data_IF_347187599285
#
_entry.id   IF_347187599285
#
_cell.length_a   1.000
_cell.length_b   1.000
_cell.length_c   1.000
_cell.angle_alpha   90.00
_cell.angle_beta   90.00
_cell.angle_gamma   90.00
#
_symmetry.space_group_name_H-M   'P 1'
#
loop_
_entity.id
_entity.type
_entity.pdbx_description
1 polymer ?
#
# COMPACT_ATOMS: atom_id res chain seq x y z
N UNK A 1 61.37 39.21 -54.98
CA UNK A 1 60.06 39.08 -54.28
C UNK A 1 59.92 37.46 -54.63
N UNK A 2 60.16 36.74 -55.06
CA UNK A 2 60.30 35.29 -55.45
C UNK A 2 60.71 34.68 -54.36
N UNK A 3 61.67 35.22 -53.32
CA UNK A 3 62.39 34.35 -52.42
C UNK A 3 61.79 34.51 -50.79
N UNK A 4 60.86 35.57 -50.57
CA UNK A 4 60.36 35.91 -49.57
C UNK A 4 58.88 34.66 -49.24
N UNK A 5 58.16 34.10 -50.58
CA UNK A 5 57.34 33.20 -50.26
C UNK A 5 57.77 31.81 -50.41
N UNK A 6 59.00 31.05 -50.70
CA UNK A 6 59.50 29.67 -50.47
C UNK A 6 59.72 29.70 -48.62
N UNK A 7 60.32 30.77 -48.54
CA UNK A 7 60.45 30.77 -46.81
C UNK A 7 59.35 30.77 -45.80
N UNK A 8 58.43 31.11 -46.13
CA UNK A 8 57.01 31.37 -45.50
C UNK A 8 56.45 29.86 -45.48
N UNK A 9 56.52 29.36 -46.70
CA UNK A 9 55.49 28.00 -47.45
C UNK A 9 56.70 27.04 -46.42
N UNK A 10 58.23 26.83 -46.96
CA UNK A 10 58.82 26.16 -45.46
C UNK A 10 58.85 26.42 -44.47
N UNK A 11 58.59 27.53 -43.60
CA UNK A 11 58.51 27.73 -42.47
C UNK A 11 57.10 26.96 -41.78
N UNK A 12 55.61 27.22 -42.48
CA UNK A 12 54.41 26.85 -42.56
C UNK A 12 54.39 25.17 -42.59
N UNK A 13 55.08 24.67 -43.56
CA UNK A 13 55.21 23.14 -43.48
C UNK A 13 56.15 22.74 -42.29
N UNK A 14 57.10 22.96 -41.96
CA UNK A 14 58.23 22.69 -40.69
C UNK A 14 57.50 22.82 -39.44
N UNK A 15 56.55 24.03 -39.15
CA UNK A 15 55.89 24.26 -37.94
C UNK A 15 54.61 23.66 -38.05
N UNK A 16 53.89 23.12 -39.07
CA UNK A 16 52.85 22.15 -39.52
C UNK A 16 53.16 20.25 -38.83
N UNK A 17 54.69 20.08 -39.07
CA UNK A 17 55.15 18.62 -39.12
C UNK A 17 55.61 18.71 -37.04
N UNK A 18 56.31 19.60 -37.48
CA UNK A 18 56.51 19.80 -35.51
C UNK A 18 55.58 19.86 -34.81
N UNK A 19 54.17 20.28 -35.38
CA UNK A 19 52.93 20.14 -34.29
C UNK A 19 52.48 19.10 -34.42
N UNK A 20 52.39 18.37 -35.88
CA UNK A 20 51.95 16.90 -35.73
C UNK A 20 52.35 16.01 -35.24
N UNK A 21 53.68 16.06 -35.27
CA UNK A 21 55.05 15.25 -34.05
C UNK A 21 54.73 15.20 -32.76
N UNK A 22 54.40 16.44 -32.12
CA UNK A 22 54.00 16.85 -30.88
C UNK A 22 53.06 16.33 -30.25
N UNK A 23 51.86 16.43 -31.43
CA UNK A 23 50.18 15.96 -31.24
C UNK A 23 50.38 14.57 -30.62
N UNK A 24 51.11 13.67 -31.35
CA UNK A 24 50.80 12.10 -30.60
C UNK A 24 51.84 11.66 -29.93
N UNK A 25 52.87 12.62 -29.41
CA UNK A 25 52.91 12.89 -27.98
C UNK A 25 52.38 13.41 -27.14
N UNK A 26 51.92 14.55 -27.52
CA UNK A 26 50.67 14.82 -26.35
C UNK A 26 49.44 14.04 -26.60
N UNK A 27 48.96 12.91 -27.47
CA UNK A 27 48.04 12.51 -27.11
C UNK A 27 47.94 11.00 -26.37
N UNK A 28 49.68 10.53 -26.71
CA UNK A 28 50.09 8.99 -26.33
C UNK A 28 50.68 10.03 -24.68
N UNK A 29 50.70 10.96 -24.52
CA UNK A 29 50.69 11.05 -22.69
C UNK A 29 49.28 11.90 -22.19
N UNK A 30 48.62 12.11 -22.58
CA UNK A 30 47.06 12.21 -22.18
C UNK A 30 46.80 11.07 -22.10
N UNK A 31 46.56 10.10 -22.91
CA UNK A 31 46.07 8.81 -22.91
C UNK A 31 47.01 7.86 -21.96
N UNK A 32 48.10 7.96 -21.55
CA UNK A 32 48.74 7.33 -20.62
C UNK A 32 48.62 8.16 -19.31
N UNK A 33 47.75 9.00 -19.35
CA UNK A 33 47.64 9.84 -17.99
C UNK A 33 46.07 9.63 -17.68
N UNK A 34 45.73 9.09 -18.90
CA UNK A 34 43.94 8.54 -18.86
C UNK A 34 43.93 7.23 -18.29
N UNK A 35 45.18 6.60 -18.64
CA UNK A 35 45.51 4.98 -18.36
C UNK A 35 46.07 4.40 -16.83
N UNK A 36 46.46 5.70 -16.31
CA UNK A 36 47.15 5.50 -15.00
C UNK A 36 46.65 5.91 -14.07
N UNK A 37 44.99 5.89 -13.75
CA UNK A 37 44.51 5.98 -12.99
C UNK A 37 42.90 5.03 -13.25
N UNK A 38 42.60 4.30 -13.90
CA UNK A 38 41.48 3.54 -14.19
C UNK A 38 41.93 1.93 -13.60
N UNK A 39 42.26 2.08 -12.10
CA UNK A 39 42.03 0.74 -11.69
C UNK A 39 40.64 0.00 -11.65
N UNK A 40 40.35 -0.64 -13.01
CA UNK A 40 39.01 -1.16 -13.13
C UNK A 40 39.06 -2.22 -11.81
N UNK A 41 38.81 -1.81 -10.76
CA UNK A 41 38.72 -2.52 -9.56
C UNK A 41 36.94 -3.51 -10.16
N UNK A 42 37.51 -5.00 -10.14
CA UNK A 42 36.86 -6.23 -10.48
C UNK A 42 35.56 -5.54 -9.51
N UNK A 43 34.37 -5.39 -9.49
CA UNK A 43 33.37 -5.60 -8.44
C UNK A 43 32.68 -7.01 -8.09
N UNK A 44 33.19 -6.25 -6.69
CA UNK A 44 32.95 -8.03 -5.66
C UNK A 44 31.64 -8.83 -6.52
N UNK A 45 31.44 -10.07 -6.92
CA UNK A 45 30.05 -10.03 -6.79
C UNK A 45 29.46 -11.16 -5.42
N UNK A 46 28.63 -10.67 -4.99
CA UNK A 46 27.98 -11.57 -3.98
C UNK A 46 26.56 -12.48 -4.64
N UNK A 47 26.43 -13.99 -4.00
CA UNK A 47 25.63 -14.31 -4.13
C UNK A 47 23.96 -14.68 -3.04
N UNK A 48 23.07 -14.29 -3.53
CA UNK A 48 22.58 -14.96 -2.18
C UNK A 48 20.91 -15.32 -2.53
N UNK A 49 20.42 -16.71 -2.26
CA UNK A 49 19.49 -17.89 -2.30
C UNK A 49 18.75 -17.65 -0.70
N UNK A 50 17.77 -17.70 -1.42
CA UNK A 50 16.52 -17.80 0.03
C UNK A 50 16.72 -19.51 0.39
N UNK A 51 16.84 -20.32 -0.67
CA UNK A 51 17.13 -21.77 0.03
C UNK A 51 18.71 -21.93 0.69
N UNK A 52 19.94 -21.33 0.77
CA UNK A 52 20.69 -21.05 1.94
C UNK A 52 20.16 -21.39 3.47
N UNK A 53 21.05 -22.20 3.59
CA UNK A 53 20.96 -22.39 5.33
C UNK A 53 20.90 -21.10 6.02
N UNK A 54 22.00 -20.15 5.92
CA UNK A 54 22.31 -19.89 6.95
C UNK A 54 22.99 -18.28 6.06
N UNK A 55 23.27 -17.31 6.63
CA UNK A 55 24.39 -16.16 6.22
C UNK A 55 25.67 -16.20 6.23
N UNK A 56 26.40 -17.97 7.00
CA UNK A 56 27.63 -18.37 7.55
C UNK A 56 28.37 -18.18 6.14
N UNK A 57 27.99 -18.36 4.56
CA UNK A 57 28.88 -18.56 3.74
C UNK A 57 29.40 -17.40 3.21
N UNK A 58 30.85 -17.58 2.38
CA UNK A 58 30.98 -16.33 2.32
C UNK A 58 30.48 -15.09 1.08
N UNK A 59 29.50 -15.74 0.13
CA UNK A 59 28.74 -15.07 -0.72
C UNK A 59 29.36 -15.22 -1.77
N UNK A 60 30.76 -15.65 -2.09
CA UNK A 60 31.51 -15.65 -3.45
C UNK A 60 30.96 -16.83 -4.59
N UNK A 61 29.93 -17.42 -4.12
CA UNK A 61 29.81 -18.73 -5.00
C UNK A 61 28.42 -18.90 -4.74
N UNK A 62 27.15 -19.49 -5.52
CA UNK A 62 25.61 -20.11 -5.39
C UNK A 62 25.99 -20.92 -4.42
N UNK A 63 26.79 -21.96 -4.29
CA UNK A 63 27.11 -23.06 -3.26
C UNK A 63 27.64 -22.71 -2.09
N UNK A 64 28.04 -21.38 -1.57
CA UNK A 64 28.22 -20.37 -0.24
C UNK A 64 27.27 -19.39 -0.38
N UNK A 65 26.03 -19.01 -1.15
CA UNK A 65 25.68 -18.15 -0.80
C UNK A 65 24.66 -17.55 0.62
N UNK A 66 24.93 -15.98 0.58
CA UNK A 66 24.09 -15.81 1.52
C UNK A 66 22.37 -15.98 1.68
N UNK A 67 22.32 -16.28 2.95
CA UNK A 67 20.66 -16.41 2.53
C UNK A 67 19.86 -15.18 2.52
N UNK A 68 19.87 -13.95 3.46
CA UNK A 68 19.07 -12.91 3.29
C UNK A 68 20.19 -11.74 2.08
N UNK A 69 19.15 -11.14 1.57
CA UNK A 69 19.45 -9.85 1.07
C UNK A 69 20.41 -8.43 1.83
N UNK A 70 20.41 -8.34 3.09
CA UNK A 70 20.41 -7.82 3.98
C UNK A 70 22.06 -8.42 4.41
N UNK A 71 22.40 -9.26 4.45
CA UNK A 71 23.76 -10.13 4.43
C UNK A 71 24.86 -9.89 3.51
N UNK A 72 24.20 -9.98 2.32
CA UNK A 72 24.24 -9.60 0.87
C UNK A 72 24.91 -8.58 0.41
N UNK A 73 24.24 -7.54 0.72
CA UNK A 73 24.41 -5.90 0.96
C UNK A 73 26.06 -5.81 1.73
N UNK A 74 25.96 -5.88 2.68
CA UNK A 74 26.87 -6.16 4.18
C UNK A 74 28.62 -6.65 3.55
N UNK A 75 28.00 -7.95 3.07
CA UNK A 75 29.46 -8.54 2.31
C UNK A 75 30.10 -8.05 1.09
N UNK A 76 28.63 -7.08 0.18
CA UNK A 76 29.45 -6.31 -1.53
C UNK A 76 29.95 -5.14 -0.60
N UNK A 77 29.98 -4.50 0.31
CA UNK A 77 31.25 -3.76 1.02
C UNK A 77 30.38 -2.15 0.32
N UNK A 78 31.40 -1.96 -0.21
CA UNK A 78 30.98 0.02 -0.91
C UNK A 78 31.00 -0.09 -2.20
N UNK A 79 31.04 -1.06 -3.17
CA UNK A 79 30.81 -1.40 -4.45
C UNK A 79 30.41 -2.40 -5.08
N UNK A 80 30.21 -3.55 -5.27
CA UNK A 80 30.04 -4.38 -4.81
C UNK A 80 28.71 -4.85 -5.51
N UNK A 81 28.16 -6.38 -6.82
CA UNK A 81 27.22 -6.41 -7.12
C UNK A 81 26.68 -7.64 -6.43
N UNK A 82 25.20 -7.49 -5.70
CA UNK A 82 24.40 -8.90 -4.86
C UNK A 82 23.78 -9.68 -6.49
N UNK A 83 24.14 -10.68 -6.87
CA UNK A 83 23.71 -11.19 -7.65
C UNK A 83 22.09 -12.44 -6.41
N UNK A 84 21.17 -11.75 -6.92
CA UNK A 84 19.90 -12.46 -5.97
C UNK A 84 19.20 -13.62 -6.90
N UNK A 85 19.58 -14.76 -6.58
CA UNK A 85 18.60 -15.90 -6.96
C UNK A 85 16.79 -15.88 -7.13
N UNK A 86 16.10 -16.16 -7.62
CA UNK A 86 15.02 -16.14 -7.76
C UNK A 86 13.71 -16.85 -6.63
N UNK A 87 12.88 -16.23 -5.87
CA UNK A 87 12.24 -16.51 -5.16
C UNK A 87 11.91 -15.66 -4.38
N UNK A 88 11.14 -16.09 -2.83
CA UNK A 88 10.34 -14.61 -1.79
C UNK A 88 11.41 -14.67 -0.72
N UNK A 89 11.69 -13.43 -0.20
CA UNK A 89 12.73 -12.66 0.66
C UNK A 89 11.92 -11.87 1.46
N UNK A 90 11.48 -12.56 2.55
CA UNK A 90 11.09 -11.47 3.94
C UNK A 90 11.57 -10.45 4.37
N UNK A 91 11.25 -9.41 3.59
CA UNK A 91 12.46 -8.36 4.28
C UNK A 91 11.36 -7.79 5.61
N UNK A 92 11.46 -7.73 6.75
CA UNK A 92 11.20 -7.57 8.43
C UNK A 92 11.71 -6.55 8.94
N UNK A 93 12.70 -5.98 8.13
CA UNK A 93 13.51 -4.84 8.25
C UNK A 93 14.03 -4.06 7.17
N UNK A 94 13.50 -2.89 7.05
CA UNK A 94 13.95 -1.85 5.66
C UNK A 94 15.02 -2.29 5.46
N UNK A 95 15.93 -2.34 4.04
CA UNK A 95 16.58 -2.91 3.02
C UNK A 95 17.16 -1.28 2.61
N UNK A 96 18.17 -1.16 3.11
CA UNK A 96 19.70 0.48 2.36
C UNK A 96 20.21 -0.18 1.50
N UNK A 97 20.01 -0.14 0.67
CA UNK A 97 20.94 -0.50 -0.50
C UNK A 97 21.98 0.77 -0.58
N UNK A 98 23.10 0.91 -0.40
CA UNK A 98 23.84 1.51 -0.65
C UNK A 98 24.58 2.02 -1.76
N UNK A 99 24.74 3.54 -1.97
CA UNK A 99 25.44 4.27 -3.18
C UNK A 99 26.79 3.19 -3.64
N UNK A 100 26.79 3.09 -4.59
CA UNK A 100 28.06 2.25 -5.40
C UNK A 100 27.81 0.30 -5.25
N UNK A 101 26.65 0.10 -4.66
CA UNK A 101 26.18 -1.24 -4.20
C UNK A 101 25.07 -1.68 -5.72
N UNK A 102 25.18 -2.68 -6.41
CA UNK A 102 23.73 -2.87 -7.34
C UNK A 102 23.35 -4.04 -6.70
N UNK A 103 21.80 -4.16 -6.50
CA UNK A 103 21.11 -5.41 -6.33
C UNK A 103 20.67 -6.13 -7.52
N UNK A 104 20.76 -6.89 -8.01
CA UNK A 104 20.25 -7.67 -9.33
C UNK A 104 19.33 -8.76 -8.78
N UNK A 105 18.20 -8.96 -8.95
CA UNK A 105 17.03 -10.13 -8.82
C UNK A 105 17.03 -10.84 -10.12
N UNK A 106 16.12 -12.11 -9.57
CA UNK A 106 15.79 -13.11 -11.47
C UNK A 106 17.04 -13.91 -11.85
N UNK A 107 17.47 -14.38 -10.88
CA UNK A 107 18.85 -14.93 -11.27
C UNK A 107 18.33 -16.42 -10.81
N UNK A 108 18.58 -17.73 -12.13
CA UNK A 108 17.67 -18.80 -12.24
C UNK A 108 18.68 -20.33 -12.19
N UNK A 109 19.74 -19.67 -11.35
CA UNK A 109 20.81 -21.06 -11.03
C UNK A 109 20.41 -22.10 -10.41
N UNK A 110 20.92 -23.04 -10.38
CA UNK A 110 20.62 -24.75 -9.74
C UNK A 110 21.56 -25.42 -9.65
N UNK A 111 22.75 -24.87 -9.87
CA UNK A 111 24.15 -25.34 -9.81
C UNK A 111 25.10 -24.47 -8.78
N UNK A 112 26.08 -25.20 -8.45
CA UNK A 112 27.38 -24.53 -7.82
C UNK A 112 28.13 -23.56 -8.80
N UNK A 113 28.92 -22.64 -8.26
CA UNK A 113 29.60 -21.86 -9.67
C UNK A 113 29.13 -20.34 -8.70
N UNK A 114 29.55 -19.97 -10.09
CA UNK A 114 29.48 -17.96 -10.08
C UNK A 114 28.93 -18.01 -11.42
N UNK A 115 27.80 -18.65 -12.48
CA UNK A 115 27.52 -18.60 -13.59
C UNK A 115 26.39 -17.50 -13.19
N UNK A 116 26.45 -15.96 -13.86
CA UNK A 116 24.65 -15.39 -13.93
C UNK A 116 24.05 -15.31 -15.44
N UNK A 117 24.57 -16.08 -16.24
CA UNK A 117 24.02 -16.15 -17.39
C UNK A 117 22.35 -16.36 -17.84
N UNK A 118 21.89 -16.99 -16.93
CA UNK A 118 20.50 -17.34 -16.64
C UNK A 118 20.01 -16.24 -15.57
N UNK A 119 19.58 -14.67 -16.20
CA UNK A 119 18.61 -13.96 -15.66
C UNK A 119 17.69 -13.57 -15.99
N UNK A 120 16.69 -13.27 -15.12
CA UNK A 120 15.31 -13.26 -15.95
C UNK A 120 14.54 -11.77 -15.35
N UNK A 121 13.84 -10.91 -16.13
CA UNK A 121 13.69 -9.75 -15.75
C UNK A 121 12.24 -10.13 -15.07
N UNK A 122 11.70 -9.14 -14.18
CA UNK A 122 10.09 -8.85 -14.24
C UNK A 122 9.32 -8.48 -15.49
N UNK A 123 8.55 -9.19 -15.97
CA UNK A 123 8.09 -8.42 -16.78
C UNK A 123 6.60 -8.32 -17.07
N UNK A 124 5.55 -7.85 -18.25
CA UNK A 124 4.35 -7.36 -18.28
C UNK A 124 3.59 -8.24 -18.43
N UNK A 125 4.31 -9.59 -19.04
CA UNK A 125 3.70 -11.39 -19.02
C UNK A 125 4.01 -12.49 -18.41
N UNK A 126 4.97 -12.02 -17.26
CA UNK A 126 5.02 -12.53 -16.16
C UNK A 126 4.28 -12.74 -14.77
N UNK A 127 3.79 -13.96 -14.40
CA UNK A 127 3.05 -13.83 -12.79
C UNK A 127 3.73 -13.45 -11.98
N UNK A 128 4.14 -11.83 -11.23
CA UNK A 128 4.61 -11.52 -10.65
C UNK A 128 4.98 -11.53 -8.98
N UNK A 129 4.03 -13.23 -8.64
CA UNK A 129 4.15 -14.04 -7.47
C UNK A 129 4.92 -15.28 -7.53
N UNK A 130 5.42 -15.45 -9.05
CA UNK A 130 6.28 -16.80 -9.34
C UNK A 130 7.25 -16.47 -9.16
N UNK A 131 7.62 -17.42 -7.87
CA UNK A 131 8.98 -17.38 -6.88
C UNK A 131 10.27 -18.27 -8.12
N UNK A 132 9.50 -18.92 -9.08
CA UNK A 132 10.24 -19.77 -10.01
C UNK A 132 11.13 -18.66 -10.47
N UNK A 133 10.74 -17.76 -10.83
CA UNK A 133 11.22 -16.43 -12.06
C UNK A 133 11.58 -15.07 -11.50
N UNK A 134 11.03 -14.97 -10.50
CA UNK A 134 11.36 -13.48 -9.67
C UNK A 134 11.55 -13.75 -8.84
N UNK A 135 12.42 -12.63 -8.12
CA UNK A 135 13.40 -12.08 -7.27
C UNK A 135 11.98 -11.04 -6.40
N UNK A 136 10.97 -11.52 -5.21
CA UNK A 136 9.79 -10.82 -4.88
C UNK A 136 11.20 -10.50 -3.13
N UNK A 137 11.34 -9.28 -2.89
CA UNK A 137 11.38 -8.62 -1.78
C UNK A 137 9.80 -8.80 -1.26
N UNK A 138 9.56 -9.15 -0.35
CA UNK A 138 8.32 -8.99 0.38
C UNK A 138 8.06 -8.38 1.76
N UNK A 139 7.35 -7.08 1.91
CA UNK A 139 7.77 -6.49 3.07
C UNK A 139 6.57 -7.32 4.09
N UNK A 140 6.21 -6.78 5.35
CA UNK A 140 5.43 -7.83 6.20
C UNK A 140 4.60 -6.30 6.44
N UNK A 141 4.05 -5.22 5.53
CA UNK A 141 3.23 -4.16 6.12
C UNK A 141 3.62 -3.44 7.44
N UNK A 142 4.86 -3.22 8.13
CA UNK A 142 4.98 -2.28 8.83
C UNK A 142 5.93 -1.44 8.31
N UNK A 143 6.69 -2.01 7.25
CA UNK A 143 7.94 -1.14 6.70
C UNK A 143 7.94 -0.96 5.39
N UNK A 144 8.86 0.48 5.24
CA UNK A 144 9.00 0.36 3.45
C UNK A 144 10.39 -1.07 3.13
N UNK A 145 9.95 -1.71 1.90
CA UNK A 145 10.99 -2.57 1.63
C UNK A 145 11.99 -2.11 1.41
N UNK A 146 12.38 -0.86 0.75
CA UNK A 146 14.04 -0.36 0.78
C UNK A 146 13.80 1.10 0.24
N UNK A 147 14.72 1.64 0.99
CA UNK A 147 15.59 2.69 0.56
C UNK A 147 16.83 2.48 -0.26
N UNK A 148 17.00 3.14 -1.88
CA UNK A 148 17.75 2.87 -3.07
C UNK A 148 18.28 3.77 -3.18
N UNK A 149 19.87 4.24 -3.00
CA UNK A 149 21.07 5.09 -2.71
C UNK A 149 21.92 4.25 -4.06
N UNK A 150 21.82 3.48 -4.12
CA UNK A 150 22.22 2.81 -5.60
C UNK A 150 21.63 1.94 -5.80
N UNK A 151 21.60 0.38 -6.50
CA UNK A 151 20.69 0.34 -7.71
C UNK A 151 20.02 -1.17 -7.34
N UNK A 152 18.79 -1.07 -7.60
CA UNK A 152 18.13 -2.00 -7.86
C UNK A 152 17.39 -2.33 -8.87
N UNK A 153 17.87 -3.93 -9.13
CA UNK A 153 17.44 -4.30 -10.60
C UNK A 153 17.03 -5.47 -10.65
N UNK A 154 15.80 -5.62 -11.42
CA UNK A 154 15.40 -6.87 -12.09
C UNK A 154 14.61 -7.82 -10.73
N UNK A 155 13.94 -6.72 -9.77
CA UNK A 155 12.89 -7.74 -8.47
C UNK A 155 11.81 -6.97 -8.54
N UNK A 156 10.74 -7.91 -7.71
CA UNK A 156 9.76 -7.70 -7.59
C UNK A 156 9.58 -7.11 -5.91
N UNK A 157 8.91 -6.15 -5.61
CA UNK A 157 8.31 -5.32 -4.20
C UNK A 157 7.18 -5.41 -4.02
N UNK A 158 7.07 -5.76 -3.01
CA UNK A 158 5.63 -6.04 -2.36
C UNK A 158 5.49 -5.98 -1.07
N UNK A 159 4.27 -5.53 -0.68
CA UNK A 159 3.29 -5.23 0.65
C UNK A 159 4.62 -4.56 1.47
N UNK A 160 5.04 -3.58 1.11
CA UNK A 160 5.71 -2.41 1.74
C UNK A 160 4.67 -1.40 2.06
N UNK A 161 4.94 -0.84 3.43
CA UNK A 161 4.31 0.04 4.22
C UNK A 161 5.02 1.66 5.16
N UNK A 162 4.67 2.20 4.51
CA UNK A 162 5.07 3.54 5.68
C UNK A 162 3.95 4.74 5.75
N UNK A 163 3.99 5.54 7.33
CA UNK A 163 2.97 6.62 7.62
C UNK A 163 3.68 7.84 6.72
N UNK A 164 4.52 7.91 5.47
CA UNK A 164 5.64 8.75 5.68
C UNK A 164 5.62 8.73 3.45
N UNK A 165 6.55 8.74 3.40
CA UNK A 165 7.03 9.21 1.80
C UNK A 165 7.70 7.00 1.34
N UNK A 166 7.33 7.07 0.35
CA UNK A 166 7.83 5.69 -0.33
C UNK A 166 7.37 4.26 -0.21
N UNK A 167 6.13 4.04 0.04
CA UNK A 167 5.87 2.64 0.37
C UNK A 167 6.51 1.23 0.51
N UNK A 168 6.61 1.16 -1.03
CA UNK A 168 7.53 0.22 -1.42
C UNK A 168 9.25 0.41 -1.44
N UNK A 169 9.10 1.81 -2.14
CA UNK A 169 11.05 2.12 -2.23
C UNK A 169 10.94 3.77 -1.95
N UNK A 170 11.84 4.20 -1.03
CA UNK A 170 12.30 5.70 -1.00
C UNK A 170 13.77 5.20 -2.10
N UNK A 171 13.37 5.90 -3.43
CA UNK A 171 14.68 6.25 -4.11
C UNK A 171 14.94 7.62 -3.95
N UNK A 172 16.33 7.25 -3.39
CA UNK A 172 17.07 8.35 -3.26
C UNK A 172 18.22 8.88 -3.27
N UNK A 173 18.38 9.48 -4.66
CA UNK A 173 19.78 9.79 -5.49
C UNK A 173 20.04 8.36 -5.99
N UNK A 174 19.35 7.21 -5.62
CA UNK A 174 19.72 5.82 -6.48
C UNK A 174 18.78 5.74 -7.90
N UNK A 175 18.94 4.26 -7.92
CA UNK A 175 18.01 3.69 -9.93
C UNK A 175 17.51 2.63 -9.22
N UNK A 176 15.79 2.73 -9.17
CA UNK A 176 15.12 1.08 -9.28
C UNK A 176 15.17 1.11 -10.86
N UNK A 177 15.36 -0.09 -11.42
CA UNK A 177 14.89 -0.58 -12.69
C UNK A 177 14.45 -1.44 -13.37
N UNK A 178 13.35 -1.74 -14.17
CA UNK A 178 13.09 -3.33 -14.44
C UNK A 178 12.59 -3.95 -13.49
N UNK A 179 12.02 -3.16 -12.17
CA UNK A 179 11.12 -3.82 -11.31
C UNK A 179 9.67 -3.80 -11.66
N UNK A 180 9.20 -4.64 -10.45
CA UNK A 180 7.31 -4.35 -10.44
C UNK A 180 6.91 -4.07 -8.95
N UNK A 181 6.33 -2.69 -8.69
CA UNK A 181 6.10 -2.58 -7.45
C UNK A 181 4.64 -2.73 -6.88
N UNK A 182 4.25 -3.56 -6.09
CA UNK A 182 2.62 -3.73 -6.12
C UNK A 182 2.39 -3.93 -4.86
N UNK A 183 1.26 -3.84 -4.15
CA UNK A 183 0.47 -3.53 -2.92
C UNK A 183 1.23 -2.99 -1.85
N UNK A 184 1.90 -2.11 -2.45
CA UNK A 184 2.75 -1.49 -1.21
C UNK A 184 1.83 0.41 -0.81
N UNK A 185 1.27 0.65 0.20
CA UNK A 185 1.12 1.91 0.98
C UNK A 185 2.09 2.72 1.72
N UNK A 186 1.97 4.18 1.20
CA UNK A 186 1.66 4.95 2.33
C UNK A 186 0.94 5.77 2.48
N UNK A 187 0.52 5.77 3.94
CA UNK A 187 -0.65 5.96 4.81
C UNK A 187 -0.42 6.87 6.42
N UNK A 188 -0.52 8.09 6.27
CA UNK A 188 -0.56 8.27 7.22
C UNK A 188 -2.56 8.50 7.76
N UNK A 189 -2.85 7.86 9.14
CA UNK A 189 -3.99 8.30 9.58
C UNK A 189 -4.08 9.64 10.10
N UNK A 190 -2.98 10.73 10.46
CA UNK A 190 -3.71 11.98 11.28
C UNK A 190 -3.65 12.65 10.48
N UNK A 191 -2.20 12.71 10.09
CA UNK A 191 -2.35 14.24 8.56
C UNK A 191 -2.35 14.10 7.26
N UNK A 192 -2.66 12.82 6.55
CA UNK A 192 -3.30 12.18 5.16
C UNK A 192 -2.04 12.85 4.62
N UNK A 193 -0.78 12.98 4.55
CA UNK A 193 0.34 13.57 4.18
C UNK A 193 1.39 12.46 3.22
N UNK A 194 0.95 11.44 3.55
CA UNK A 194 1.96 10.48 2.99
C UNK A 194 1.50 10.26 1.83
N UNK A 195 3.38 9.99 1.20
CA UNK A 195 2.73 10.04 -0.83
C UNK A 195 3.54 9.14 -1.39
N UNK A 196 3.39 8.61 -2.26
CA UNK A 196 4.35 7.46 -3.06
C UNK A 196 3.85 6.34 -2.73
N UNK A 197 2.94 5.76 -3.04
CA UNK A 197 2.39 4.15 -2.52
C UNK A 197 3.68 3.37 -2.53
N UNK A 198 3.81 3.14 -4.17
CA UNK A 198 4.89 2.23 -4.55
C UNK A 198 6.26 2.85 -4.59
N UNK A 199 6.59 3.82 -4.76
CA UNK A 199 7.79 4.76 -4.84
C UNK A 199 7.86 6.07 -4.09
N UNK A 200 8.46 6.90 -3.60
CA UNK A 200 8.76 8.21 -3.75
C UNK A 200 10.45 8.58 -4.07
N UNK A 201 10.26 9.73 -4.89
CA UNK A 201 12.50 9.50 -5.71
C UNK A 201 12.27 11.15 -5.23
N UNK A 202 13.19 11.08 -4.84
CA UNK A 202 13.89 12.25 -4.66
C UNK A 202 15.81 12.62 -4.91
N UNK A 203 16.60 13.35 -4.65
CA UNK A 203 17.66 13.55 -5.08
C UNK A 203 18.25 13.45 -6.15
N UNK A 204 17.77 13.28 -7.24
CA UNK A 204 17.84 12.98 -8.74
C UNK A 204 17.78 11.95 -8.59
N UNK A 205 16.91 10.62 -8.06
CA UNK A 205 16.51 9.63 -8.07
C UNK A 205 15.93 8.85 -9.34
N UNK A 206 16.46 7.65 -9.60
CA UNK A 206 15.51 7.50 -10.95
C UNK A 206 14.72 6.00 -10.66
N UNK A 207 13.35 6.22 -11.10
CA UNK A 207 12.84 4.40 -11.84
C UNK A 207 12.75 4.59 -12.97
N UNK A 208 12.86 3.54 -13.90
CA UNK A 208 13.18 3.32 -14.76
C UNK A 208 12.64 1.98 -15.91
N UNK A 209 11.85 1.51 -16.89
CA UNK A 209 11.34 0.35 -17.05
C UNK A 209 10.84 -0.22 -15.88
N UNK A 210 9.68 -0.04 -15.27
CA UNK A 210 8.94 -0.68 -14.10
C UNK A 210 7.63 -0.34 -14.17
N UNK A 211 7.48 -1.34 -13.44
CA UNK A 211 5.28 -1.32 -13.28
C UNK A 211 5.15 -1.39 -11.24
N UNK A 212 4.22 -0.15 -11.66
CA UNK A 212 3.86 -0.07 -10.50
C UNK A 212 2.77 0.00 -10.29
N UNK A 213 2.06 -1.01 -9.59
CA UNK A 213 0.29 -1.31 -9.64
C UNK A 213 -0.21 -1.81 -8.30
N UNK A 214 -1.43 -1.44 -7.88
CA UNK A 214 -2.37 -1.60 -6.68
C UNK A 214 -1.29 -1.27 -5.73
N UNK A 215 -0.78 -0.08 -5.98
CA UNK A 215 -0.31 0.22 -4.66
C UNK A 215 -1.13 1.75 -4.33
N UNK A 216 -1.04 2.12 -2.84
CA UNK A 216 -2.06 3.27 -2.47
C UNK A 216 -0.79 4.31 -1.48
N UNK A 217 -1.39 5.63 -1.65
CA UNK A 217 -1.26 6.80 -0.81
C UNK A 217 -2.33 7.56 -0.57
N UNK A 218 -1.77 8.54 0.83
CA UNK A 218 -2.94 9.81 0.55
C UNK A 218 -3.11 10.58 -0.40
N UNK A 219 -1.28 10.39 -0.77
CA UNK A 219 -1.26 11.60 -1.91
C UNK A 219 -0.02 10.76 -2.85
N UNK A 220 -0.30 11.42 -4.64
CA UNK A 220 0.84 10.82 -5.59
C UNK A 220 0.59 9.36 -5.50
N UNK A 221 -0.26 8.38 -5.46
CA UNK A 221 -0.69 7.35 -5.41
C UNK A 221 0.06 6.17 -5.45
N UNK A 222 0.95 6.30 -6.98
CA UNK A 222 1.89 4.64 -7.15
C UNK A 222 3.05 5.76 -6.99
N UNK A 223 3.71 6.61 -7.43
CA UNK A 223 4.55 7.49 -7.51
C UNK A 223 4.75 8.71 -6.67
N UNK A 224 5.40 9.34 -6.10
CA UNK A 224 5.77 10.53 -5.75
C UNK A 224 7.14 11.21 -5.75
N UNK A 225 7.40 12.75 -5.54
CA UNK A 225 8.86 12.81 -5.03
C UNK A 225 8.80 14.68 -5.82
N UNK A 226 10.17 14.68 -5.20
CA UNK A 226 10.39 15.79 -5.63
C UNK A 226 11.08 16.71 -7.25
N UNK A 227 12.23 16.19 -7.45
CA UNK A 227 13.38 16.10 -7.95
C UNK A 227 13.99 15.12 -9.08
N UNK A 228 12.98 14.01 -8.96
CA UNK A 228 13.34 12.68 -9.29
C UNK A 228 12.75 12.66 -10.79
N UNK A 229 13.29 11.50 -11.80
CA UNK A 229 13.09 11.15 -12.82
C UNK A 229 11.94 9.82 -13.12
N UNK A 230 10.83 9.75 -14.06
CA UNK A 230 10.11 8.39 -14.43
C UNK A 230 10.27 8.15 -15.79
N UNK A 231 10.80 7.02 -16.24
CA UNK A 231 11.53 6.85 -17.91
C UNK A 231 10.97 5.62 -17.76
N UNK A 232 9.90 6.08 -19.28
CA UNK A 232 9.25 4.48 -19.79
C UNK A 232 8.51 3.26 -18.75
N UNK A 233 7.87 3.93 -17.96
CA UNK A 233 6.94 3.06 -16.97
C UNK A 233 5.51 2.78 -16.77
N UNK A 234 5.44 1.86 -16.66
CA UNK A 234 3.71 1.44 -16.45
C UNK A 234 3.14 1.57 -15.14
N UNK A 235 1.91 2.36 -14.88
CA UNK A 235 1.65 3.17 -13.84
C UNK A 235 0.00 2.48 -13.61
N UNK A 236 -0.37 1.72 -13.51
CA UNK A 236 -1.84 1.16 -13.65
C UNK A 236 -2.04 0.93 -12.00
N UNK A 237 -3.82 0.78 -12.07
CA UNK A 237 -4.44 -0.39 -10.96
C UNK A 237 -4.03 0.66 -9.73
N UNK A 238 -3.43 1.67 -9.17
CA UNK A 238 -3.44 2.91 -8.23
C UNK A 238 -4.86 3.06 -7.62
N UNK A 239 -4.57 2.93 -6.55
CA UNK A 239 -6.02 3.86 -5.77
C UNK A 239 -5.45 4.98 -4.32
N UNK A 240 -6.18 5.78 -4.23
CA UNK A 240 -6.13 6.47 -3.37
C UNK A 240 -6.64 6.06 -1.68
N UNK A 241 -5.78 6.23 -1.23
CA UNK A 241 -6.48 5.52 0.67
C UNK A 241 -8.07 6.16 0.65
N UNK A 242 -8.06 7.34 0.42
CA UNK A 242 -9.35 8.01 0.21
C UNK A 242 -9.69 8.75 -0.63
N UNK A 243 -10.80 8.79 -0.13
CA UNK A 243 -11.66 9.84 -1.73
C UNK A 243 -12.05 10.83 -1.34
N UNK A 244 -11.84 11.47 -0.43
CA UNK A 244 -12.14 13.11 0.15
C UNK A 244 -12.64 12.85 1.51
N UNK A 245 -13.41 13.83 2.36
CA UNK A 245 -14.85 13.63 3.09
C UNK A 245 -16.15 14.21 2.41
N UNK A 246 -16.76 13.59 3.48
CA UNK A 246 -18.30 14.21 2.95
C UNK A 246 -18.54 14.78 4.09
N UNK A 247 -19.78 16.04 4.37
CA UNK A 247 -20.18 16.84 5.06
C UNK A 247 -21.75 16.46 5.18
N UNK A 248 -22.91 15.98 6.62
CA UNK A 248 -24.15 16.21 6.25
C UNK A 248 -24.66 17.64 6.82
N UNK A 249 -26.10 17.53 6.47
CA UNK A 249 -26.74 18.39 6.43
C UNK A 249 -26.40 19.27 7.86
N UNK A 250 -26.12 18.61 8.65
CA UNK A 250 -25.69 19.20 9.92
C UNK A 250 -24.84 19.79 10.10
N UNK A 251 -23.50 19.45 9.39
CA UNK A 251 -22.52 20.06 9.29
C UNK A 251 -21.26 19.17 9.71
N UNK A 252 -21.97 17.94 9.84
CA UNK A 252 -20.71 16.84 10.78
C UNK A 252 -19.79 16.59 9.31
N UNK A 253 -18.64 16.29 9.62
CA UNK A 253 -17.02 15.80 8.47
C UNK A 253 -17.16 14.54 9.25
N UNK A 254 -17.02 13.53 7.72
CA UNK A 254 -16.88 11.89 7.83
C UNK A 254 -15.77 11.74 6.71
N UNK A 255 -14.51 11.56 7.28
CA UNK A 255 -13.67 10.72 6.61
C UNK A 255 -13.82 9.55 5.72
N UNK A 256 -13.12 9.54 4.65
CA UNK A 256 -13.50 8.43 3.89
C UNK A 256 -12.29 7.66 3.62
N UNK A 257 -12.84 6.11 3.35
CA UNK A 257 -11.67 5.30 2.37
C UNK A 257 -12.10 4.69 1.24
N UNK A 258 -11.50 4.57 0.60
CA UNK A 258 -11.14 3.56 -0.67
C UNK A 258 -11.32 2.20 -0.37
N UNK A 259 -11.74 1.15 -0.11
CA UNK A 259 -11.59 -0.15 -0.19
C UNK A 259 -12.12 -1.22 -1.04
N UNK A 260 -11.17 -1.84 -2.00
CA UNK A 260 -11.39 -1.99 -3.76
C UNK A 260 -11.62 -1.09 -4.23
N UNK A 261 -12.80 -1.33 -4.71
CA UNK A 261 -13.59 -0.11 -5.79
C UNK A 261 -14.60 0.74 -5.32
N UNK A 262 -14.96 0.75 -3.57
CA UNK A 262 -15.86 1.26 -2.91
C UNK A 262 -15.10 2.33 -2.48
N UNK A 263 -15.57 3.27 -2.33
CA UNK A 263 -15.55 4.51 -1.47
C UNK A 263 -16.51 4.77 0.06
N UNK A 264 -15.86 3.98 0.98
CA UNK A 264 -16.76 3.84 2.37
C UNK A 264 -16.61 5.21 3.43
N UNK A 265 -17.61 5.73 4.21
CA UNK A 265 -17.15 6.90 5.51
C UNK A 265 -16.72 5.97 5.91
N UNK A 266 -15.79 6.39 7.18
CA UNK A 266 -14.72 5.72 7.96
C UNK A 266 -15.79 5.87 9.39
N UNK A 267 -16.23 6.87 9.59
CA UNK A 267 -16.89 7.40 11.07
C UNK A 267 -18.45 6.54 10.55
N UNK A 268 -18.87 6.37 11.57
CA UNK A 268 -20.33 5.90 11.79
C UNK A 268 -21.41 7.65 11.60
N UNK A 269 -22.47 7.55 10.89
CA UNK A 269 -23.19 8.56 10.50
C UNK A 269 -23.58 8.95 12.27
N UNK A 270 -23.96 10.52 11.89
CA UNK A 270 -24.33 11.01 13.56
C UNK A 270 -25.24 12.00 13.07
N UNK A 271 -26.31 11.82 11.73
CA UNK A 271 -26.92 13.16 11.78
C UNK A 271 -28.33 13.38 12.62
N UNK A 272 -28.96 14.09 12.42
CA UNK A 272 -30.31 14.47 13.16
C UNK A 272 -31.31 15.16 12.45
N UNK A 273 -31.23 15.67 10.96
CA UNK A 273 -31.41 14.97 9.83
C UNK A 273 -31.33 14.51 8.42
N UNK A 274 -32.28 14.65 7.58
CA UNK A 274 -32.08 14.21 6.37
C UNK A 274 -31.96 15.10 5.37
N UNK A 275 -31.05 14.51 4.79
CA UNK A 275 -29.98 15.43 3.92
C UNK A 275 -31.51 16.59 2.88
N UNK A 276 -32.53 16.57 2.94
CA UNK A 276 -33.55 17.67 2.46
C UNK A 276 -33.78 18.63 3.59
N UNK A 277 -33.20 18.37 4.91
CA UNK A 277 -33.06 19.10 6.63
C UNK A 277 -34.36 18.73 6.92
N UNK A 278 -35.40 17.36 6.69
CA UNK A 278 -36.50 16.94 7.41
C UNK A 278 -35.75 16.62 8.68
N UNK A 279 -36.32 17.27 10.10
CA UNK A 279 -35.89 15.97 11.38
C UNK A 279 -36.04 14.94 11.66
N UNK A 280 -35.14 14.44 12.21
CA UNK A 280 -35.02 12.64 12.50
C UNK A 280 -35.50 12.54 14.03
N UNK A 281 -36.56 11.95 14.50
CA UNK A 281 -36.81 12.13 15.68
C UNK A 281 -36.02 11.49 16.92
N UNK A 282 -35.32 12.23 17.90
CA UNK A 282 -35.11 11.26 19.29
C UNK A 282 -35.73 10.44 19.56
N UNK A 283 -35.39 9.24 20.24
CA UNK A 283 -36.12 8.14 20.40
C UNK A 283 -35.56 7.45 21.68
N UNK A 284 -36.81 7.34 22.84
CA UNK A 284 -36.02 6.23 23.84
C UNK A 284 -36.26 4.93 24.32
N UNK A 285 -37.57 4.66 22.65
CA UNK A 285 -37.58 3.08 23.09
C UNK A 285 -37.60 2.87 22.03
N UNK A 286 -37.11 1.50 21.44
CA UNK A 286 -37.16 0.73 19.88
C UNK A 286 -38.79 0.82 19.53
N UNK A 287 -38.75 1.94 18.58
CA UNK A 287 -40.01 1.82 17.70
C UNK A 287 -39.66 1.66 16.05
N UNK A 288 -40.62 1.13 15.08
CA UNK A 288 -40.63 1.51 13.37
C UNK A 288 -42.11 2.35 13.20
N UNK A 289 -42.46 2.97 14.22
CA UNK A 289 -43.84 3.59 13.60
C UNK A 289 -43.18 4.90 13.05
N UNK A 290 -41.95 5.26 13.23
CA UNK A 290 -41.61 6.96 12.77
C UNK A 290 -40.00 6.65 12.25
N UNK A 291 -39.38 7.36 11.53
CA UNK A 291 -37.67 6.90 11.52
C UNK A 291 -37.86 8.28 12.93
N UNK A 292 -36.34 7.57 13.62
CA UNK A 292 -35.79 7.70 14.57
C UNK A 292 -34.34 7.22 14.99
N UNK A 293 -33.69 7.98 16.01
CA UNK A 293 -31.89 7.93 16.40
C UNK A 293 -31.70 7.71 17.65
N UNK A 294 -30.99 6.48 18.25
CA UNK A 294 -30.68 6.70 19.74
C UNK A 294 -29.34 7.25 19.99
N UNK A 295 -29.74 7.44 21.23
CA UNK A 295 -27.87 8.21 21.35
C UNK A 295 -27.78 7.98 22.46
N UNK A 296 -26.71 6.82 22.83
CA UNK A 296 -26.23 6.83 23.86
C UNK A 296 -25.28 7.94 25.05
N UNK A 297 -26.28 8.42 25.98
CA UNK A 297 -25.61 9.32 26.64
C UNK A 297 -24.31 8.69 27.49
N UNK A 298 -24.28 7.74 27.71
CA UNK A 298 -22.79 7.08 28.56
C UNK A 298 -22.07 7.44 27.94
N UNK A 299 -21.98 7.77 26.49
CA UNK A 299 -20.68 7.77 25.42
C UNK A 299 -20.60 9.54 25.00
N UNK A 300 -21.21 10.20 25.83
CA UNK A 300 -21.39 11.41 25.01
C UNK A 300 -20.33 12.71 24.82
N UNK A 301 -19.11 12.13 25.32
CA UNK A 301 -17.81 13.04 24.91
C UNK A 301 -17.10 12.56 23.50
N UNK A 302 -17.47 11.04 23.39
CA UNK A 302 -17.19 10.60 22.28
C UNK A 302 -18.12 10.37 21.37
N UNK A 303 -19.30 10.97 20.65
CA UNK A 303 -20.15 11.34 19.99
C UNK A 303 -19.81 11.44 18.48
N UNK A 304 -18.03 11.60 18.51
CA UNK A 304 -18.28 12.25 17.04
C UNK A 304 -17.27 10.91 16.79
N UNK A 305 -16.60 10.13 17.60
CA UNK A 305 -16.35 8.24 17.70
C UNK A 305 -17.53 7.79 16.81
N UNK A 306 -18.11 7.14 18.16
CA UNK A 306 -18.86 6.21 18.00
C UNK A 306 -20.81 6.46 17.07
N UNK A 307 -21.24 7.56 16.86
CA UNK A 307 -22.12 7.77 15.89
C UNK A 307 -23.51 7.64 16.57
N UNK A 308 -24.29 8.18 15.93
CA UNK A 308 -26.07 7.10 16.34
C UNK A 308 -26.21 6.05 15.89
N UNK A 309 -27.37 5.61 16.31
CA UNK A 309 -28.19 4.65 15.96
C UNK A 309 -29.05 5.02 15.15
N UNK A 310 -29.96 3.93 14.27
CA UNK A 310 -30.94 4.08 13.55
C UNK A 310 -31.81 3.34 13.52
N UNK A 311 -32.77 3.42 13.68
CA UNK A 311 -34.24 2.53 13.44
C UNK A 311 -33.82 2.40 11.61
N UNK A 312 -34.50 1.30 10.89
CA UNK A 312 -34.70 1.11 9.47
C UNK A 312 -35.35 1.89 8.72
N UNK A 313 -36.51 2.34 9.32
CA UNK A 313 -37.22 3.45 8.99
C UNK A 313 -36.59 5.03 8.74
N UNK A 314 -36.17 5.24 9.52
CA UNK A 314 -34.73 6.37 9.76
C UNK A 314 -33.98 6.26 8.41
N UNK A 315 -33.12 4.95 8.55
CA UNK A 315 -32.45 4.24 7.19
C UNK A 315 -32.76 4.46 6.11
N UNK A 316 -33.95 3.75 5.88
CA UNK A 316 -34.46 3.80 3.90
C UNK A 316 -35.11 5.10 4.27
N UNK A 317 -35.23 6.06 5.07
CA UNK A 317 -36.58 7.17 4.45
C UNK A 317 -37.28 6.85 3.13
N UNK A 318 -38.41 5.72 3.49
CA UNK A 318 -39.38 5.39 2.80
C UNK A 318 -39.22 4.45 1.67
N UNK A 319 -37.68 4.85 1.12
CA UNK A 319 -37.26 3.37 0.16
C UNK A 319 -37.48 2.24 0.13
N UNK A 320 -38.01 1.43 -1.01
CA UNK A 320 -38.01 0.02 -1.08
C UNK A 320 -36.45 -0.15 -0.75
N UNK A 321 -36.78 -1.47 -0.01
CA UNK A 321 -35.97 -2.59 -0.19
C UNK A 321 -34.81 -3.04 -1.35
N UNK A 322 -33.42 -3.19 -1.26
CA UNK A 322 -32.81 -3.80 -2.29
C UNK A 322 -31.64 -4.35 -2.23
N UNK A 323 -31.37 -5.20 -2.97
CA UNK A 323 -30.02 -6.25 -3.07
C UNK A 323 -29.23 -5.69 -4.26
N UNK A 324 -30.06 -4.12 -5.07
CA UNK A 324 -28.87 -3.81 -6.17
C UNK A 324 -27.10 -3.41 -5.74
N UNK A 325 -26.42 -3.25 -6.30
CA UNK A 325 -25.18 -2.54 -6.25
C UNK A 325 -24.69 -1.83 -7.34
N UNK A 326 -24.82 -0.50 -7.45
CA UNK A 326 -25.11 0.39 -6.14
C UNK A 326 -26.53 -0.10 -5.74
N UNK A 327 -26.87 0.24 -4.76
CA UNK A 327 -28.57 0.28 -3.88
C UNK A 327 -29.12 1.31 -4.79
N UNK A 328 -28.51 2.36 -4.65
CA UNK A 328 -29.30 3.71 -5.42
C UNK A 328 -30.32 3.93 -4.13
N UNK A 329 -30.59 4.04 -3.17
CA UNK A 329 -30.89 4.24 -1.51
C UNK A 329 -30.42 5.26 -1.17
N UNK A 330 -30.44 6.41 -1.19
CA UNK A 330 -29.82 7.29 -0.49
C UNK A 330 -30.34 7.55 0.93
N UNK A 331 -31.75 7.29 1.37
CA UNK A 331 -32.15 7.05 2.58
C UNK A 331 -31.86 8.31 3.73
N UNK A 332 -30.82 7.88 4.55
CA UNK A 332 -30.16 8.93 5.75
C UNK A 332 -29.11 9.07 5.25
N UNK A 333 -28.47 8.87 4.19
CA UNK A 333 -26.85 9.28 3.66
C UNK A 333 -27.11 10.53 3.01
N UNK A 334 -25.92 11.57 3.26
CA UNK A 334 -26.07 12.73 2.45
C UNK A 334 -25.83 12.67 0.80
N UNK A 335 -25.83 13.67 0.24
CA UNK A 335 -26.06 13.83 -1.05
C UNK A 335 -24.52 13.40 -1.89
N UNK A 336 -24.74 12.37 -2.57
CA UNK A 336 -23.80 11.82 -3.32
C UNK A 336 -23.72 10.56 -2.55
N UNK A 337 -24.12 9.97 -1.55
CA UNK A 337 -23.83 8.95 -1.10
C UNK A 337 -25.30 8.61 -0.54
N UNK A 338 -24.56 6.64 -0.82
CA UNK A 338 -26.28 5.97 -0.22
C UNK A 338 -26.15 5.11 0.52
N UNK A 339 -27.16 4.04 1.19
CA UNK A 339 -27.00 3.20 1.92
C UNK A 339 -26.68 1.65 1.62
N UNK A 340 -25.48 1.37 1.82
CA UNK A 340 -24.66 -0.14 1.14
C UNK A 340 -26.24 -0.83 1.27
N UNK A 341 -26.38 -1.62 -0.29
CA UNK A 341 -27.01 -2.94 -0.29
C UNK A 341 -26.10 -4.16 0.37
N UNK A 342 -26.75 -5.37 1.06
CA UNK A 342 -25.93 -6.69 1.10
C UNK A 342 -25.01 -6.82 0.05
N UNK A 343 -25.06 -6.79 -1.09
CA UNK A 343 -24.29 -7.06 -2.29
C UNK A 343 -23.05 -6.09 -2.61
N UNK A 344 -23.30 -4.97 -1.45
CA UNK A 344 -22.33 -4.09 -1.37
C UNK A 344 -21.23 -4.14 -0.29
N UNK A 345 -22.03 -4.41 0.58
CA UNK A 345 -21.42 -5.16 1.77
C UNK A 345 -20.68 -6.79 1.64
N UNK A 346 -20.70 -7.72 0.64
CA UNK A 346 -20.24 -8.48 0.37
C UNK A 346 -18.92 -8.23 -1.05
N UNK A 347 -18.95 -7.08 -1.61
CA UNK A 347 -18.07 -6.26 -2.17
C UNK A 347 -16.86 -6.07 -1.80
N UNK A 348 -16.71 -5.27 -0.73
CA UNK A 348 -16.47 -4.95 0.62
C UNK A 348 -15.71 -6.14 1.54
N UNK A 349 -16.43 -7.00 1.65
CA UNK A 349 -15.79 -8.40 2.18
C UNK A 349 -15.30 -9.44 1.54
N UNK A 350 -15.51 -9.25 -0.02
CA UNK A 350 -14.97 -10.45 -0.69
C UNK A 350 -13.30 -9.83 -0.94
N UNK A 351 -13.11 -8.46 -1.35
CA UNK A 351 -12.15 -7.99 -1.20
C UNK A 351 -11.18 -7.92 -0.33
N UNK A 352 -11.58 -7.48 0.78
CA UNK A 352 -10.83 -7.69 2.27
C UNK A 352 -10.22 -9.18 2.41
N UNK A 353 -11.03 -9.97 2.32
CA UNK A 353 -11.13 -11.47 2.73
C UNK A 353 -10.07 -11.82 1.51
N UNK A 354 -10.22 -11.56 0.32
CA UNK A 354 -9.13 -11.99 -1.40
C UNK A 354 -7.60 -11.33 -0.77
N UNK A 355 -7.11 -10.26 -0.07
CA UNK A 355 -6.13 -9.28 0.07
C UNK A 355 -5.44 -10.13 1.49
N UNK A 356 -4.11 -10.98 0.84
CA UNK A 356 -3.08 -11.54 1.98
C UNK A 356 -2.31 -10.39 3.21
N UNK A 357 -2.68 -9.06 2.84
CA UNK A 357 -2.08 -7.97 3.52
C UNK A 357 -3.64 -7.45 5.01
N UNK A 358 -4.57 -7.83 4.43
CA UNK A 358 -5.81 -7.68 5.44
C UNK A 358 -6.08 -9.02 6.39
N UNK A 359 -5.28 -9.94 6.18
CA UNK A 359 -5.57 -11.47 7.09
C UNK A 359 -4.11 -11.37 7.94
N UNK A 360 -5.16 -12.42 9.18
CA UNK A 360 -3.64 -12.29 10.04
C UNK A 360 -2.69 -13.56 9.23
N UNK A 361 -1.31 -13.48 9.83
CA UNK A 361 -0.41 -14.71 9.62
C UNK A 361 -1.03 -15.82 9.83
N UNK A 362 -0.86 -16.85 9.54
CA UNK A 362 -1.40 -18.40 9.23
C UNK A 362 -2.66 -18.47 9.34
N UNK A 363 -3.47 -17.17 9.59
CA UNK A 363 -4.57 -17.45 9.17
C UNK A 363 -5.53 -17.07 7.97
N UNK A 364 -5.59 -17.95 6.70
CA UNK A 364 -6.60 -16.88 5.67
C UNK A 364 -7.84 -16.71 5.75
N UNK A 365 -8.46 -17.25 6.99
CA UNK A 365 -10.13 -16.73 6.86
C UNK A 365 -10.24 -15.80 8.27
N UNK A 366 -9.13 -14.93 8.15
CA UNK A 366 -9.43 -14.39 9.35
C UNK A 366 -8.76 -12.55 8.73
N UNK A 367 -9.88 -11.75 8.70
CA UNK A 367 -9.77 -10.57 8.37
C UNK A 367 -10.58 -9.61 8.95
N UNK A 368 -11.79 -9.74 10.35
CA UNK A 368 -11.92 -9.13 11.10
C UNK A 368 -11.30 -7.42 11.25
N UNK A 369 -10.32 -8.19 11.87
CA UNK A 369 -9.20 -7.15 12.64
C UNK A 369 -8.68 -5.61 11.79
N UNK A 370 -8.54 -6.00 10.27
CA UNK A 370 -8.28 -5.00 9.57
C UNK A 370 -9.55 -3.98 9.05
N UNK A 371 -10.74 -4.51 9.86
CA UNK A 371 -12.11 -3.57 9.73
C UNK A 371 -12.38 -3.04 10.80
N UNK A 372 -12.03 -3.68 11.85
CA UNK A 372 -12.43 -3.12 13.26
C UNK A 372 -11.14 -1.85 13.56
N UNK A 373 -11.53 -1.20 14.81
CA UNK A 373 -10.72 0.12 15.37
C UNK A 373 -10.34 -0.21 16.29
N UNK A 374 -9.06 0.49 16.45
CA UNK A 374 -8.23 0.38 17.47
C UNK A 374 -8.48 0.75 18.76
N UNK A 375 -10.26 1.10 19.08
CA UNK A 375 -10.20 1.04 20.18
C UNK A 375 -11.91 0.78 20.83
N UNK A 376 -12.26 0.64 21.81
CA UNK A 376 -13.79 0.55 21.76
C UNK A 376 -13.87 -1.04 22.10
N UNK A 377 -13.47 -2.27 21.82
CA UNK A 377 -13.40 -3.27 21.62
C UNK A 377 -12.96 -4.35 23.17
N UNK A 378 -13.84 -5.37 23.53
CA UNK A 378 -13.38 -5.88 24.55
C UNK A 378 -12.56 -6.76 24.19
N UNK A 379 -11.83 -7.45 25.68
CA UNK A 379 -10.41 -8.33 25.68
C UNK A 379 -10.92 -9.78 25.37
N UNK A 380 -10.39 -10.37 24.62
CA UNK A 380 -10.64 -11.89 24.48
C UNK A 380 -9.25 -12.67 24.19
N UNK A 381 -8.96 -13.35 24.42
CA UNK A 381 -8.25 -14.42 23.81
C UNK A 381 -7.92 -15.20 22.28
N UNK A 382 -9.02 -15.21 22.02
CA UNK A 382 -9.02 -15.33 20.33
C UNK A 382 -8.23 -15.30 19.93
N UNK A 383 -7.07 -15.33 18.99
CA UNK A 383 -6.13 -15.11 18.21
C UNK A 383 -6.65 -14.58 17.01
N UNK A 384 -6.18 -13.35 16.54
CA UNK A 384 -6.87 -12.98 14.86
C UNK A 384 -8.54 -12.37 14.61
N UNK A 385 -8.32 -11.90 16.16
CA UNK A 385 -10.27 -11.29 16.28
C UNK A 385 -9.84 -9.98 16.69
N UNK A 386 -10.93 -8.90 16.99
CA UNK A 386 -10.91 -7.25 16.78
C UNK A 386 -10.34 -7.27 18.84
N UNK A 387 -10.80 -7.94 19.59
CA UNK A 387 -10.62 -7.76 20.71
C UNK A 387 -9.04 -8.33 21.31
N UNK A 388 -8.62 -8.98 20.79
CA UNK A 388 -7.05 -9.50 20.66
C UNK A 388 -6.42 -8.46 20.10
N UNK A 389 -5.18 -7.77 21.16
CA UNK A 389 -4.54 -6.77 20.26
C UNK A 389 -4.75 -5.46 19.46
N UNK A 390 -6.02 -5.18 19.80
CA UNK A 390 -6.87 -4.07 19.20
C UNK A 390 -5.72 -3.43 18.57
N UNK A 391 -4.70 -2.71 19.43
CA UNK A 391 -4.07 -1.80 18.70
C UNK A 391 -3.10 -1.75 17.14
N UNK A 392 -3.25 -3.43 16.94
CA UNK A 392 -3.14 -3.94 15.96
C UNK A 392 -4.46 -3.80 14.34
N UNK A 393 -5.68 -3.51 15.04
CA UNK A 393 -6.62 -3.39 13.83
C UNK A 393 -6.54 -2.12 12.85
N UNK A 394 -7.82 -2.29 11.68
CA UNK A 394 -7.69 -1.15 10.95
C UNK A 394 -6.97 -0.83 9.63
N UNK A 395 -6.24 -2.13 9.33
CA UNK A 395 -5.25 -2.11 8.38
C UNK A 395 -5.80 -1.45 6.94
N UNK A 396 -7.55 -2.03 7.10
CA UNK A 396 -8.34 -1.38 6.11
C UNK A 396 -8.48 0.39 6.04
N UNK A 397 -8.08 0.71 7.25
CA UNK A 397 -8.78 2.14 7.82
C UNK A 397 -10.37 2.47 7.78
N UNK A 398 -11.46 1.03 7.57
CA UNK A 398 -12.44 0.85 7.25
C UNK A 398 -12.64 1.48 9.34
N UNK A 399 -12.50 1.36 10.23
CA UNK A 399 -12.31 1.74 11.74
C UNK A 399 -13.88 1.56 12.26
N UNK A 400 -14.41 0.17 12.09
CA UNK A 400 -15.52 -0.10 12.85
C UNK A 400 -15.23 0.02 14.10
N UNK A 401 -16.48 0.43 14.87
CA UNK A 401 -16.66 0.61 15.72
C UNK A 401 -17.33 -0.20 16.83
N UNK A 402 -17.17 -0.89 18.00
CA UNK A 402 -18.23 -1.76 18.47
C UNK A 402 -19.50 -1.14 19.80
N UNK A 403 -20.01 -0.34 18.81
CA UNK A 403 -21.38 0.35 19.30
C UNK A 403 -22.34 0.00 19.95
N UNK A 404 -22.39 -1.98 19.28
CA UNK A 404 -23.63 -2.56 19.50
C UNK A 404 -24.95 -2.24 19.06
N UNK A 405 -25.99 -2.26 19.77
CA UNK A 405 -27.54 -2.46 19.03
C UNK A 405 -27.92 -1.72 20.31
N UNK A 406 -29.31 -0.74 19.73
CA UNK A 406 -30.14 -0.23 20.83
C UNK A 406 -31.12 -1.31 20.72
N UNK A 407 -31.79 -1.70 21.49
CA UNK A 407 -33.08 -2.57 21.73
C UNK A 407 -34.01 -2.40 22.88
N UNK A 408 -35.23 -2.72 22.67
CA UNK A 408 -36.37 -2.62 24.03
C UNK A 408 -36.00 -0.76 24.56
N UNK A 409 -35.92 -0.55 25.67
CA UNK A 409 -35.44 0.97 26.01
C UNK A 409 -33.38 1.16 26.47
N UNK A 410 -33.19 -0.16 25.84
CA UNK A 410 -31.21 0.34 25.89
C UNK A 410 -30.00 -0.29 25.00
N UNK A 411 -28.97 0.07 25.41
CA UNK A 411 -27.90 0.14 24.56
C UNK A 411 -27.88 -1.50 24.85
N UNK A 412 -26.67 -2.50 23.66
CA UNK A 412 -26.83 -3.55 24.55
C UNK A 412 -25.04 -3.95 23.34
N UNK A 413 -24.67 -4.97 24.23
CA UNK A 413 -23.33 -5.39 23.43
C UNK A 413 -22.40 -4.10 22.28
N UNK A 414 -22.62 -2.87 23.56
CA UNK A 414 -21.22 -2.35 23.36
C UNK A 414 -20.13 -2.49 24.03
N UNK A 415 -19.54 -2.74 23.26
CA UNK A 415 -17.30 -3.27 23.00
C UNK A 415 -17.44 -4.66 22.60
N UNK A 416 -19.09 -4.78 22.32
CA UNK A 416 -18.61 -6.17 21.64
C UNK A 416 -19.27 -6.57 20.36
N UNK A 417 -19.69 -5.76 19.96
CA UNK A 417 -20.16 -5.70 18.28
C UNK A 417 -20.02 -4.77 17.92
N UNK A 418 -19.71 -4.32 16.54
CA UNK A 418 -19.97 -3.23 15.49
C UNK A 418 -20.76 -3.67 14.19
N UNK A 419 -22.08 -3.57 14.00
CA UNK A 419 -23.24 -3.93 13.69
C UNK A 419 -23.73 -2.65 12.72
N UNK A 420 -24.08 -2.77 11.48
CA UNK A 420 -24.24 -1.92 10.43
C UNK A 420 -25.57 -2.35 9.62
N UNK A 421 -26.58 -1.51 9.35
CA UNK A 421 -27.77 -1.73 8.70
C UNK A 421 -27.11 -2.00 7.10
N UNK A 422 -27.97 -2.47 6.60
CA UNK A 422 -28.16 -2.69 4.57
C UNK A 422 -29.24 -2.26 4.30
N UNK A 423 -28.86 -1.65 3.13
CA UNK A 423 -30.73 -1.35 1.96
C UNK A 423 -31.29 -2.78 1.80
N UNK A 424 -31.23 -3.79 2.09
CA UNK A 424 -31.54 -5.10 1.95
C UNK A 424 -32.93 -5.37 3.41
N UNK A 425 -33.51 -6.12 2.99
CA UNK A 425 -34.64 -6.89 3.90
C UNK A 425 -34.86 -8.02 4.01
N UNK A 426 -35.09 -9.05 4.77
CA UNK A 426 -35.46 -10.29 4.55
C UNK A 426 -36.77 -10.55 3.65
N UNK A 427 -37.69 -10.05 3.12
CA UNK A 427 -38.70 -10.13 3.10
C UNK A 427 -39.91 -10.76 3.75
N UNK A 428 -39.41 -10.86 5.51
CA UNK A 428 -40.18 -11.20 6.45
C UNK A 428 -40.56 -10.45 7.37
N UNK A 429 -40.42 -9.11 7.08
CA UNK A 429 -40.37 -7.85 8.55
C UNK A 429 -38.92 -7.38 9.17
N UNK A 430 -37.76 -7.90 8.92
CA UNK A 430 -36.96 -7.59 9.04
C UNK A 430 -35.72 -7.30 8.07
N UNK A 431 -34.86 -6.36 8.69
CA UNK A 431 -33.44 -5.46 7.92
C UNK A 431 -32.62 -6.46 7.62
N UNK A 432 -31.91 -6.34 7.23
CA UNK A 432 -30.12 -7.34 7.02
C UNK A 432 -29.51 -6.52 7.48
N UNK A 433 -28.41 -6.98 8.38
CA UNK A 433 -27.16 -6.33 9.33
C UNK A 433 -26.07 -7.04 8.97
N UNK A 434 -25.37 -6.21 8.70
CA UNK A 434 -23.54 -6.76 9.06
C UNK A 434 -23.22 -6.27 10.31
N UNK A 435 -22.04 -7.44 10.71
CA UNK A 435 -21.55 -7.12 11.95
C UNK A 435 -20.59 -7.93 12.47
N UNK A 436 -19.67 -6.88 13.11
CA UNK A 436 -17.92 -7.86 13.30
C UNK A 436 -18.41 -7.91 14.90
N UNK A 437 -17.70 -9.21 15.65
CA UNK A 437 -18.11 -9.71 16.80
C UNK A 437 -15.97 -9.22 17.81
N UNK A 438 -16.09 -8.72 18.94
CA UNK A 438 -14.80 -9.09 19.50
C UNK A 438 -13.79 -10.16 19.51
N UNK A 439 -14.83 -11.02 19.30
CA UNK A 439 -13.94 -12.68 19.61
C UNK A 439 -14.11 -13.58 17.94
N UNK A 440 -14.53 -12.99 17.18
CA UNK A 440 -14.23 -13.40 15.79
C UNK A 440 -13.68 -12.92 14.61
N UNK A 441 -13.36 -13.93 13.84
CA UNK A 441 -12.32 -13.28 12.17
C UNK A 441 -12.58 -12.41 11.28
N UNK A 442 -14.22 -12.85 11.47
CA UNK A 442 -14.77 -11.97 9.92
C UNK A 442 -15.88 -11.37 10.35
N UNK A 443 -16.69 -10.97 9.11
CA UNK A 443 -17.71 -10.26 9.36
C UNK A 443 -18.62 -11.24 8.54
N UNK A 444 -19.73 -11.09 9.42
CA UNK A 444 -21.10 -11.89 9.52
C UNK A 444 -22.18 -11.11 9.07
N UNK A 445 -23.39 -11.91 8.62
CA UNK A 445 -24.64 -11.10 8.55
C UNK A 445 -25.74 -11.82 9.17
N UNK A 446 -26.91 -11.34 9.87
CA UNK A 446 -28.37 -11.38 10.44
C UNK A 446 -29.40 -10.63 10.31
N UNK A 447 -30.65 -10.93 10.39
CA UNK A 447 -31.68 -10.04 10.41
C UNK A 447 -32.31 -9.54 11.26
N UNK A 448 -32.87 -8.28 11.49
CA UNK A 448 -32.98 -8.18 12.98
C UNK A 448 -34.44 -7.01 12.40
N UNK A 449 -35.21 -6.96 13.99
CA UNK A 449 -36.37 -6.44 13.80
C UNK A 449 -36.36 -4.96 13.25
N UNK A 450 -37.16 -4.16 12.72
CA UNK A 450 -36.52 -2.74 11.68
C UNK A 450 -36.77 -1.80 13.07
N UNK A 451 -37.37 -1.86 14.34
CA UNK A 451 -37.19 -1.10 15.68
C UNK A 451 -36.00 -1.07 16.37
N UNK A 452 -34.76 -2.03 15.56
CA UNK A 452 -33.37 -1.91 16.41
C UNK A 452 -32.75 -0.88 16.03
N UNK A 453 -32.05 -0.12 16.74
CA UNK A 453 -31.12 0.65 16.26
C UNK A 453 -29.40 -0.32 15.93
N UNK A 454 -29.31 0.54 14.74
CA UNK A 454 -27.77 -0.23 14.61
C UNK A 454 -27.28 1.10 14.03
N UNK A 455 -25.91 1.14 13.55
CA UNK A 455 -25.16 2.05 13.53
C UNK A 455 -24.87 2.08 11.92
N UNK A 456 -24.78 3.42 10.46
CA UNK A 456 -24.87 3.57 9.35
C UNK A 456 -23.61 4.24 9.01
N UNK A 457 -23.27 3.21 7.90
CA UNK A 457 -21.68 3.35 6.94
C UNK A 457 -22.43 3.52 5.44
N UNK A 458 -22.23 4.93 5.46
CA UNK A 458 -22.97 5.12 3.79
C UNK A 458 -21.14 4.75 2.74
N UNK A 459 -21.76 4.67 0.99
CA UNK A 459 -21.04 4.01 0.04
C UNK A 459 -21.08 5.39 -0.80
N UNK A 460 -20.25 6.13 -1.46
CA UNK A 460 -19.94 7.17 -2.30
C UNK A 460 -20.72 6.52 -3.70
N UNK A 461 -21.60 7.45 -4.70
CA UNK A 461 -22.12 6.93 -4.91
C UNK A 461 -21.17 6.44 -6.98
#
# INVERSE_FOLDING_TARGET
MYICSLFASWLIVNIYCIFMRNRHFFLIAILSMFCSGLTLSAQTLIFVSSSASNDNGDGLTWGTAKRNISAGITAAGTSGVVCVKAGTYNINDELTIPAGVEVKGGYQQSSEGTDTSLRRLPGANLHWNDETWCTILQGDFHHRVATVLGILDGCVVSVGFTSSIGGGLLIDGGTARYCVLKECEAVDENEHSAEGGGAYIRNNGVLINSVVTQCRADNGVAVAGEDGSLINNTITRNSPVHCGYVVDVDGNYYNTVFIGTQCWMRENLRTTHFADSTPITLAYSATNDYPCYYKNNSLSEELSLYGYQYNWSAVMNGATSTDAAPSGVQGICPDGWHVPSRSEWNTLVGYVSSQRRYKCPNNENSYSKSLASKTGWNYTYNNCTPGQSSSENTATQFNAIPTGAFSGTGFNNVGSQANFWTATDNNYGSGIFRYIRYDQSGMDENSESYSTGYAVRCVKD
#
